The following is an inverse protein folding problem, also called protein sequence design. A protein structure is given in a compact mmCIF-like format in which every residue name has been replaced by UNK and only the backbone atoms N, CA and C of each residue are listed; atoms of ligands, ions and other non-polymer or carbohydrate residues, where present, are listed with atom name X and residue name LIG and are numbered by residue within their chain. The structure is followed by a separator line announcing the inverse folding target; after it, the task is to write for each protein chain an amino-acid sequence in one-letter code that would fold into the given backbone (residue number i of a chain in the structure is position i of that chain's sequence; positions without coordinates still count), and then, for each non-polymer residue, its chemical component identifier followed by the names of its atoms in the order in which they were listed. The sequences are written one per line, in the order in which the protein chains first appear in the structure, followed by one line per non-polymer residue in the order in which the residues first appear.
data_IF_072824902639
#
_entry.id   IF_072824902639
#
_cell.length_a   1.000
_cell.length_b   1.000
_cell.length_c   1.000
_cell.angle_alpha   90.00
_cell.angle_beta   90.00
_cell.angle_gamma   90.00
#
_symmetry.space_group_name_H-M   'P 1'
#
loop_
_entity.id
_entity.type
_entity.pdbx_description
1 polymer ?
#
# COMPACT_ATOMS: atom_id res chain seq x y z
N UNK A 1 6.96 -56.32 -4.61
CA UNK A 1 6.76 -54.87 -5.98
C UNK A 1 5.22 -54.49 -5.47
N UNK A 2 4.36 -55.10 -5.91
CA UNK A 2 2.44 -55.45 -5.66
C UNK A 2 2.67 -54.36 -4.59
N UNK A 3 3.02 -54.08 -3.44
CA UNK A 3 2.47 -53.17 -2.54
C UNK A 3 3.24 -52.17 -2.33
N UNK A 4 4.30 -51.89 -2.72
CA UNK A 4 5.03 -50.26 -2.19
C UNK A 4 4.39 -49.81 -3.87
N UNK A 5 4.03 -50.32 -4.77
CA UNK A 5 3.41 -49.65 -6.20
C UNK A 5 1.93 -49.49 -5.93
N UNK A 6 1.13 -49.88 -5.14
CA UNK A 6 0.17 -49.69 -4.20
C UNK A 6 0.23 -48.74 -3.39
N UNK A 7 1.33 -48.76 -2.44
CA UNK A 7 1.41 -47.15 -1.62
C UNK A 7 1.61 -45.80 -1.91
N UNK A 8 2.14 -46.17 -3.23
CA UNK A 8 2.86 -44.80 -3.88
C UNK A 8 1.46 -44.60 -4.68
N UNK A 9 0.79 -45.44 -5.58
CA UNK A 9 -0.53 -45.13 -5.69
C UNK A 9 -1.65 -44.54 -4.65
N UNK A 10 -1.76 -44.92 -3.74
CA UNK A 10 -2.24 -44.78 -2.76
C UNK A 10 -1.92 -43.39 -2.46
N UNK A 11 -0.52 -43.20 -1.84
CA UNK A 11 0.10 -41.41 -2.14
C UNK A 11 -0.22 -40.57 -2.98
N UNK A 12 -0.13 -41.08 -4.00
CA UNK A 12 -0.61 -39.67 -5.33
C UNK A 12 -2.13 -39.67 -5.41
N UNK A 13 -2.68 -40.46 -5.00
CA UNK A 13 -4.58 -40.77 -5.15
C UNK A 13 -5.03 -39.66 -3.99
N UNK A 14 -4.03 -39.91 -2.91
CA UNK A 14 -4.54 -39.12 -1.67
C UNK A 14 -3.79 -38.08 -1.37
N UNK A 15 -3.19 -37.49 -1.67
CA UNK A 15 -2.26 -35.99 -1.62
C UNK A 15 -2.84 -35.11 -2.39
N UNK A 16 -3.88 -34.66 -3.44
CA UNK A 16 -4.91 -33.85 -3.69
C UNK A 16 -5.58 -33.73 -2.97
N UNK A 17 -6.07 -34.87 -2.14
CA UNK A 17 -7.11 -34.13 -0.96
C UNK A 17 -6.20 -33.09 0.59
N UNK A 18 -5.16 -33.72 0.54
CA UNK A 18 -4.12 -33.45 1.48
C UNK A 18 -3.50 -31.96 1.44
N UNK A 19 -3.35 -31.58 0.03
CA UNK A 19 -2.59 -30.54 -1.24
C UNK A 19 -3.75 -29.48 -0.87
N UNK A 20 -5.11 -30.35 -1.22
CA UNK A 20 -6.11 -29.20 -1.61
C UNK A 20 -7.47 -29.80 -1.12
N UNK A 21 -7.70 -30.00 -0.12
CA UNK A 21 -8.93 -30.45 0.65
C UNK A 21 -9.30 -29.39 1.55
N UNK A 22 -10.85 -28.97 1.75
CA UNK A 22 -11.65 -28.23 2.58
C UNK A 22 -10.71 -27.84 4.08
N UNK A 23 -10.29 -28.79 4.55
CA UNK A 23 -10.20 -28.64 6.30
C UNK A 23 -9.08 -28.01 6.48
N UNK A 24 -8.13 -27.27 6.25
CA UNK A 24 -6.73 -27.14 5.90
C UNK A 24 -6.16 -25.87 5.35
N UNK A 25 -6.95 -25.50 4.75
CA UNK A 25 -6.10 -24.34 4.07
C UNK A 25 -5.36 -24.77 2.65
N UNK A 26 -6.31 -24.80 1.79
CA UNK A 26 -5.89 -25.67 0.64
C UNK A 26 -4.40 -24.75 -0.15
N UNK A 27 -2.98 -25.24 -0.36
CA UNK A 27 -2.22 -24.78 -0.84
C UNK A 27 -2.33 -23.36 -1.57
N UNK A 28 -3.37 -23.41 -2.37
CA UNK A 28 -3.69 -22.03 -3.11
C UNK A 28 -4.38 -20.91 -2.39
N UNK A 29 -4.99 -21.43 -1.23
CA UNK A 29 -5.31 -20.35 -0.10
C UNK A 29 -4.12 -20.06 0.39
N UNK A 30 -3.35 -20.62 0.84
CA UNK A 30 -2.05 -20.39 2.01
C UNK A 30 -1.46 -19.23 1.10
N UNK A 31 -0.78 -19.90 -0.28
CA UNK A 31 -0.30 -18.97 -1.61
C UNK A 31 -0.84 -17.76 -2.21
N UNK A 32 -2.41 -18.01 -1.82
CA UNK A 32 -3.12 -16.19 -2.23
C UNK A 32 -3.16 -15.59 -0.46
N UNK A 33 -2.70 -15.89 0.10
CA UNK A 33 -2.99 -15.02 1.66
C UNK A 33 -1.48 -14.18 1.74
N UNK A 34 -0.44 -15.43 1.46
CA UNK A 34 0.63 -14.89 1.45
C UNK A 34 1.07 -13.73 0.32
N UNK A 35 0.07 -14.24 -0.71
CA UNK A 35 0.55 -13.16 -1.86
C UNK A 35 -0.13 -11.79 -1.54
N UNK A 36 -1.71 -12.07 -1.04
CA UNK A 36 -2.17 -10.87 -1.04
C UNK A 36 -1.18 -9.68 0.48
N UNK A 37 -0.70 -10.77 1.65
CA UNK A 37 -0.40 -9.67 2.71
C UNK A 37 1.03 -9.55 2.29
N UNK A 38 2.00 -9.88 1.17
CA UNK A 38 3.34 -9.26 0.47
C UNK A 38 2.61 -8.16 -0.28
N UNK A 39 1.42 -8.26 -0.63
CA UNK A 39 1.41 -6.98 -1.59
C UNK A 39 0.25 -5.63 -0.13
N UNK A 40 0.09 -6.41 0.59
CA UNK A 40 -0.63 -5.78 1.87
C UNK A 40 0.71 -4.59 2.26
N UNK A 41 2.08 -5.25 2.48
CA UNK A 41 3.06 -4.40 3.78
C UNK A 41 3.79 -3.98 2.63
N UNK A 42 3.78 -4.09 1.47
CA UNK A 42 4.55 -3.56 0.23
C UNK A 42 3.57 -2.03 -0.15
N UNK A 43 2.78 -2.12 -0.15
CA UNK A 43 1.71 -1.08 -0.20
C UNK A 43 1.35 0.15 0.80
N UNK A 44 0.90 -0.55 2.25
CA UNK A 44 1.68 -0.15 3.61
C UNK A 44 2.94 0.35 3.42
N UNK A 45 4.42 0.14 3.28
CA UNK A 45 5.25 0.46 2.58
C UNK A 45 5.49 2.03 1.95
N UNK A 46 4.64 1.57 0.68
CA UNK A 46 5.21 2.97 0.10
C UNK A 46 3.74 3.93 0.10
N UNK A 47 3.33 3.70 0.87
CA UNK A 47 2.30 4.61 1.22
C UNK A 47 2.59 5.25 3.05
N UNK A 48 3.44 4.33 3.46
CA UNK A 48 4.65 5.26 4.33
C UNK A 48 5.34 6.69 4.25
N UNK A 49 6.00 6.09 2.43
CA UNK A 49 7.03 7.23 2.24
C UNK A 49 6.24 8.33 1.80
N UNK A 50 5.23 7.58 1.04
CA UNK A 50 4.25 9.36 0.71
C UNK A 50 4.17 9.56 1.50
N UNK A 51 3.10 9.34 2.78
CA UNK A 51 2.57 10.02 3.82
C UNK A 51 4.18 10.93 4.43
N UNK A 52 4.78 10.59 4.37
CA UNK A 52 6.46 11.18 4.82
C UNK A 52 7.03 12.59 3.97
N UNK A 53 6.45 12.01 2.79
CA UNK A 53 6.79 12.85 1.59
C UNK A 53 5.90 14.18 1.76
N UNK A 54 5.13 13.95 1.56
CA UNK A 54 3.77 14.86 1.93
C UNK A 54 3.38 15.54 2.72
N UNK A 55 4.44 15.08 3.83
CA UNK A 55 4.43 16.30 5.42
C UNK A 55 5.23 17.06 4.55
N UNK A 56 6.71 16.79 4.76
CA UNK A 56 7.53 17.47 4.28
C UNK A 56 7.54 18.81 3.51
N UNK A 57 6.81 18.43 2.00
CA UNK A 57 6.38 19.03 1.38
C UNK A 57 5.52 19.84 1.64
N UNK A 58 4.61 19.64 2.57
CA UNK A 58 3.59 20.64 3.03
C UNK A 58 4.28 21.66 3.64
N UNK A 59 4.73 21.48 4.73
CA UNK A 59 5.94 21.92 5.99
C UNK A 59 6.55 23.12 4.67
N UNK A 60 7.56 22.58 4.26
CA UNK A 60 7.72 23.56 2.77
C UNK A 60 7.04 24.49 2.25
N UNK A 61 5.78 23.80 1.71
CA UNK A 61 4.50 24.82 1.14
C UNK A 61 4.64 26.01 2.19
N UNK A 62 4.55 25.67 2.88
CA UNK A 62 3.77 26.55 4.08
C UNK A 62 4.83 27.69 4.35
N UNK A 63 5.78 27.05 4.89
CA UNK A 63 6.90 28.36 5.36
C UNK A 63 7.29 29.16 3.90
N UNK A 64 7.07 28.43 2.48
CA UNK A 64 7.21 29.48 1.24
C UNK A 64 6.08 30.22 1.74
N UNK A 65 5.08 30.00 1.64
CA UNK A 65 3.65 30.83 2.00
C UNK A 65 3.79 32.04 2.76
N UNK A 66 4.83 31.15 3.79
CA UNK A 66 4.60 32.71 5.18
C UNK A 66 5.84 33.84 4.97
N UNK A 67 6.73 33.09 4.13
CA UNK A 67 7.68 33.97 3.80
C UNK A 67 7.11 35.44 2.52
N UNK A 68 6.47 34.58 1.39
CA UNK A 68 5.96 35.62 0.59
C UNK A 68 4.69 36.30 1.02
N UNK A 69 3.65 36.34 2.56
CA UNK A 69 3.06 36.85 2.96
C UNK A 69 3.93 37.86 3.62
N UNK A 70 5.25 37.77 3.88
CA UNK A 70 5.58 39.19 4.53
C UNK A 70 6.76 40.03 3.32
N UNK A 71 7.19 39.63 1.83
CA UNK A 71 8.04 39.89 1.31
C UNK A 71 7.00 40.88 -0.18
N UNK A 72 5.56 40.22 -0.28
CA UNK A 72 4.96 40.17 -1.14
C UNK A 72 3.37 39.59 -1.37
N UNK A 73 3.01 40.29 -0.35
CA UNK A 73 1.39 40.13 -0.25
C UNK A 73 0.13 40.15 -1.99
N UNK A 74 0.72 41.07 -2.36
CA UNK A 74 -0.13 41.04 -4.09
C UNK A 74 0.27 39.63 -4.83
N UNK A 75 1.57 39.31 -4.70
CA UNK A 75 1.82 37.82 -5.68
C UNK A 75 0.80 37.19 -4.83
N UNK A 76 0.22 36.56 -3.82
CA UNK A 76 -0.57 35.43 -2.91
C UNK A 76 -2.01 36.27 -3.35
N UNK A 77 -2.68 37.08 -3.56
CA UNK A 77 -3.47 37.70 -3.98
C UNK A 77 -3.63 37.18 -5.46
N UNK A 78 -3.25 37.57 -6.05
CA UNK A 78 -2.89 36.99 -7.58
C UNK A 78 -3.03 35.79 -8.36
N UNK A 79 -2.10 34.94 -7.43
CA UNK A 79 -2.00 33.48 -7.34
C UNK A 79 -2.93 32.54 -6.42
N UNK A 80 -3.67 33.29 -5.30
CA UNK A 80 -4.30 32.44 -4.56
C UNK A 80 -4.81 31.12 -4.61
N UNK A 81 -5.16 30.97 -5.84
CA UNK A 81 -6.21 29.80 -6.56
C UNK A 81 -5.25 28.56 -6.34
N UNK A 82 -3.84 28.60 -6.99
CA UNK A 82 -2.95 28.03 -7.23
C UNK A 82 -2.65 27.32 -6.43
N UNK A 83 -2.27 28.59 -5.14
CA UNK A 83 -1.82 28.49 -3.43
C UNK A 83 -2.52 27.78 -2.81
N UNK A 84 -3.52 27.89 -2.63
CA UNK A 84 -4.28 27.06 -2.13
C UNK A 84 -4.98 25.73 -2.38
N UNK A 85 -4.77 25.65 -4.17
CA UNK A 85 -4.65 24.13 -4.94
C UNK A 85 -3.91 22.95 -4.57
N UNK A 86 -2.66 23.62 -4.38
CA UNK A 86 -1.50 23.20 -4.45
C UNK A 86 -1.50 22.42 -2.93
N UNK A 87 -1.87 23.50 -1.29
CA UNK A 87 -2.34 22.83 -0.50
C UNK A 87 -3.41 21.86 -0.06
N UNK A 88 -4.19 21.64 -1.21
CA UNK A 88 -5.53 20.74 -1.29
C UNK A 88 -4.95 20.08 -1.55
N UNK A 89 -4.28 19.20 -2.79
CA UNK A 89 -3.62 18.41 -3.25
C UNK A 89 -2.74 17.77 -2.10
N UNK A 90 -1.59 18.38 -2.08
CA UNK A 90 -1.03 17.60 -0.59
C UNK A 90 -1.80 17.19 0.29
N UNK A 91 -2.51 17.71 0.80
CA UNK A 91 -3.43 17.31 1.79
C UNK A 91 -4.17 16.12 1.41
N UNK A 92 -4.59 15.89 0.54
CA UNK A 92 -5.35 14.63 -0.45
C UNK A 92 -4.25 13.81 -0.22
N UNK A 93 -3.08 13.89 -0.77
CA UNK A 93 -1.95 12.42 -1.06
C UNK A 93 -1.83 12.14 0.21
N UNK A 94 -1.74 13.43 1.26
CA UNK A 94 -1.52 12.48 2.71
C UNK A 94 -2.77 11.90 3.60
N UNK A 95 -3.94 12.44 3.23
CA UNK A 95 -5.20 11.59 4.34
C UNK A 95 -5.21 10.22 3.12
N UNK A 96 -5.08 10.34 1.81
CA UNK A 96 -4.92 8.85 1.28
C UNK A 96 -3.47 7.92 1.65
N UNK A 97 -1.98 8.18 1.55
CA UNK A 97 -1.34 8.00 2.08
C UNK A 97 -1.67 7.47 3.43
N UNK A 98 -1.97 8.48 4.28
CA UNK A 98 -2.38 7.89 5.32
C UNK A 98 -3.16 6.81 6.15
N UNK A 99 -4.45 6.86 5.20
CA UNK A 99 -5.57 6.08 5.39
C UNK A 99 -4.95 4.64 4.59
N UNK A 100 -3.90 4.32 3.48
CA UNK A 100 -3.44 2.79 3.05
C UNK A 100 -2.34 2.27 4.06
N UNK A 101 -1.95 3.29 5.30
CA UNK A 101 -0.90 2.52 6.02
C UNK A 101 -1.61 1.99 6.86
#
# INVERSE_FOLDING_TARGET
MKSIFQKILTLILISPIFLFGADGGNIASKLANSVNQQITEAGSSVASIINTISIVMGVIWITVMLLMTLINMEAIKNHAKLLFGAVVIIGIIYGLSSASM
#
